data_IF_774461278305
#
_entry.id   IF_774461278305
#
_cell.length_a   1.000
_cell.length_b   1.000
_cell.length_c   1.000
_cell.angle_alpha   90.00
_cell.angle_beta   90.00
_cell.angle_gamma   90.00
#
_symmetry.space_group_name_H-M   'P 1'
#
loop_
_entity.id
_entity.type
_entity.pdbx_description
1 polymer ?
#
# COMPACT_ATOMS: atom_id res chain seq x y z
N UNK A 1 14.42 -36.21 15.11
CA UNK A 1 13.45 -36.48 14.74
C UNK A 1 11.95 -35.76 15.68
N UNK A 2 12.43 -34.52 16.56
CA UNK A 2 11.89 -33.74 16.88
C UNK A 2 12.16 -31.91 16.54
N UNK A 3 12.28 -31.99 15.56
CA UNK A 3 12.06 -30.70 14.65
C UNK A 3 10.59 -30.12 13.76
N UNK A 4 10.10 -31.16 13.59
CA UNK A 4 8.97 -31.30 12.92
C UNK A 4 7.60 -31.12 13.45
N UNK A 5 7.45 -31.15 15.07
CA UNK A 5 6.27 -31.05 15.45
C UNK A 5 5.74 -29.52 15.95
N UNK A 6 6.91 -29.11 15.69
CA UNK A 6 6.67 -27.87 16.34
C UNK A 6 6.19 -26.42 15.76
N UNK A 7 6.05 -26.55 14.43
CA UNK A 7 5.55 -25.50 13.44
C UNK A 7 4.22 -24.98 13.31
N UNK A 8 3.05 -25.64 14.08
CA UNK A 8 1.96 -25.29 13.98
C UNK A 8 1.73 -24.30 15.44
N UNK A 9 2.91 -24.09 16.18
CA UNK A 9 2.29 -22.99 17.62
C UNK A 9 2.83 -22.06 17.39
N UNK A 10 4.41 -22.05 16.59
CA UNK A 10 5.18 -20.62 16.20
C UNK A 10 3.89 -19.08 15.37
N UNK A 11 3.03 -19.79 14.80
CA UNK A 11 2.10 -19.05 13.92
C UNK A 11 0.74 -18.67 15.01
N UNK A 12 0.39 -19.60 15.94
CA UNK A 12 -0.45 -18.94 16.97
C UNK A 12 0.23 -17.75 17.73
N UNK A 13 1.08 -17.33 18.34
CA UNK A 13 1.78 -16.51 19.14
C UNK A 13 1.99 -15.34 18.12
N UNK A 14 1.81 -14.80 16.70
CA UNK A 14 2.07 -13.85 16.13
C UNK A 14 1.63 -13.06 15.73
N UNK A 15 -0.10 -13.18 16.68
CA UNK A 15 -1.40 -12.45 17.08
C UNK A 15 -1.26 -11.74 18.04
N UNK A 16 -1.74 -10.46 18.01
CA UNK A 16 -2.28 -9.16 18.87
C UNK A 16 -2.68 -10.07 20.12
N UNK A 17 -3.74 -10.38 19.48
CA UNK A 17 -4.81 -11.59 20.26
C UNK A 17 -4.21 -12.07 21.28
N UNK A 18 -3.30 -13.16 20.43
CA UNK A 18 -2.09 -14.20 21.82
C UNK A 18 -1.31 -13.59 22.53
N UNK A 19 -0.76 -11.92 22.63
CA UNK A 19 -0.14 -10.84 23.21
C UNK A 19 -1.10 -10.76 24.19
N UNK A 20 -2.15 -10.03 24.24
CA UNK A 20 -3.15 -9.70 25.23
C UNK A 20 -3.34 -11.22 26.27
N UNK A 21 -3.91 -11.98 25.50
CA UNK A 21 -4.22 -13.58 26.56
C UNK A 21 -3.01 -13.82 27.19
N UNK A 22 -1.91 -13.10 27.31
CA UNK A 22 -0.44 -13.94 27.95
C UNK A 22 -0.11 -12.68 28.88
N UNK A 23 -0.13 -11.48 28.58
CA UNK A 23 -0.04 -10.54 29.38
C UNK A 23 -0.64 -10.59 30.97
N UNK A 24 -2.19 -11.14 30.86
CA UNK A 24 -2.49 -11.11 32.54
C UNK A 24 -2.44 -12.46 32.44
N UNK A 25 -1.47 -13.08 32.77
CA UNK A 25 -1.31 -14.41 32.94
C UNK A 25 -0.03 -14.49 33.90
N UNK A 26 -0.53 -14.83 35.37
CA UNK A 26 0.34 -14.49 36.79
C UNK A 26 1.29 -15.26 36.45
N UNK A 27 2.40 -14.88 37.88
CA UNK A 27 3.61 -14.47 37.23
C UNK A 27 4.47 -16.20 37.01
N UNK A 28 4.00 -17.19 37.94
CA UNK A 28 4.64 -18.52 37.56
C UNK A 28 4.65 -18.77 35.92
N UNK A 29 3.73 -18.68 35.18
CA UNK A 29 3.72 -18.73 33.52
C UNK A 29 4.83 -18.09 32.95
N UNK A 30 4.95 -16.38 33.56
CA UNK A 30 5.80 -15.38 33.28
C UNK A 30 7.34 -16.02 33.38
N UNK A 31 7.60 -16.61 34.08
CA UNK A 31 9.07 -17.29 34.59
C UNK A 31 9.47 -18.36 33.70
N UNK A 32 8.43 -18.95 32.58
CA UNK A 32 8.49 -19.62 31.99
C UNK A 32 9.04 -19.49 30.67
N UNK A 33 11.27 -20.03 30.22
CA UNK A 33 11.81 -20.40 29.68
C UNK A 33 11.45 -20.39 27.72
N UNK A 34 10.07 -21.18 28.16
CA UNK A 34 9.33 -21.16 26.71
C UNK A 34 8.46 -20.33 26.61
N UNK A 35 7.77 -19.63 27.28
CA UNK A 35 6.87 -18.23 27.37
C UNK A 35 8.42 -16.95 26.86
N UNK A 36 9.20 -16.93 27.67
CA UNK A 36 10.26 -15.86 27.11
C UNK A 36 10.93 -15.95 25.88
N UNK A 37 10.93 -17.12 25.61
CA UNK A 37 11.29 -17.83 24.17
C UNK A 37 10.42 -16.89 23.04
N UNK A 38 9.34 -17.51 23.07
CA UNK A 38 7.89 -16.91 22.40
C UNK A 38 8.00 -15.67 22.41
N UNK A 39 8.40 -14.99 23.50
CA UNK A 39 7.69 -13.87 23.72
C UNK A 39 9.08 -12.79 22.65
N UNK A 40 10.18 -13.20 22.78
CA UNK A 40 11.29 -12.71 22.24
C UNK A 40 11.09 -13.09 20.71
N UNK A 41 10.55 -13.99 20.45
CA UNK A 41 10.37 -14.03 18.65
C UNK A 41 8.93 -13.04 17.84
N UNK A 42 8.30 -12.76 19.14
CA UNK A 42 7.38 -11.61 18.83
C UNK A 42 8.04 -10.75 18.39
N UNK A 43 7.92 -9.99 17.34
CA UNK A 43 8.33 -8.23 16.43
C UNK A 43 8.13 -7.31 17.80
N UNK A 44 9.03 -6.26 18.51
CA UNK A 44 8.09 -5.51 19.09
C UNK A 44 7.21 -4.55 18.09
N UNK A 45 6.03 -4.43 19.52
CA UNK A 45 4.63 -3.74 18.57
C UNK A 45 5.29 -2.02 17.54
N UNK A 46 6.35 -1.66 18.11
CA UNK A 46 6.43 -0.80 17.06
C UNK A 46 6.94 -1.08 15.48
N UNK A 47 7.78 -1.81 15.57
CA UNK A 47 7.98 -2.41 13.93
C UNK A 47 6.89 -2.79 13.46
N UNK A 48 6.14 -3.47 14.09
CA UNK A 48 4.80 -3.84 13.24
C UNK A 48 4.18 -2.62 13.14
N UNK A 49 3.63 -1.95 13.83
CA UNK A 49 2.88 -0.53 13.88
C UNK A 49 3.39 0.23 12.85
N UNK A 50 5.02 0.19 12.88
CA UNK A 50 5.71 1.21 11.38
C UNK A 50 5.60 0.69 10.35
N UNK A 51 5.89 -0.59 10.43
CA UNK A 51 5.07 -1.46 8.49
C UNK A 51 3.72 -1.06 8.48
N UNK A 52 2.72 -0.97 9.18
CA UNK A 52 1.42 -0.60 8.44
C UNK A 52 1.40 1.06 8.41
N UNK A 53 2.34 1.47 9.34
CA UNK A 53 2.13 2.88 8.97
C UNK A 53 2.86 3.45 7.62
N UNK A 54 4.04 3.24 7.41
CA UNK A 54 4.96 3.41 6.10
C UNK A 54 4.81 2.71 5.11
N UNK A 55 4.75 3.00 3.79
CA UNK A 55 4.80 2.74 2.28
C UNK A 55 6.59 1.64 2.34
N UNK A 56 6.67 0.72 1.94
CA UNK A 56 7.91 0.12 1.85
C UNK A 56 7.96 0.65 0.87
N UNK A 57 9.39 0.63 0.55
CA UNK A 57 10.08 1.10 -0.62
C UNK A 57 10.58 -0.18 -2.00
N UNK A 58 9.78 0.22 -3.16
CA UNK A 58 9.53 -0.64 -4.13
C UNK A 58 10.31 0.20 -5.72
N UNK A 59 10.27 -0.53 -6.77
CA UNK A 59 10.40 -0.26 -7.58
C UNK A 59 9.93 -1.05 -8.89
N UNK A 60 9.42 -0.23 -9.93
CA UNK A 60 8.85 -1.16 -11.02
C UNK A 60 9.36 -0.66 -12.80
N UNK A 61 9.16 -1.40 -13.43
CA UNK A 61 9.48 -0.58 -14.97
C UNK A 61 8.17 0.29 -15.13
N UNK A 62 7.99 1.51 -15.85
CA UNK A 62 7.09 1.87 -16.77
C UNK A 62 6.59 1.37 -17.94
N UNK A 63 6.11 2.22 -19.31
CA UNK A 63 5.71 1.67 -19.96
C UNK A 63 7.05 1.55 -21.29
N UNK A 64 7.84 2.78 -20.96
CA UNK A 64 8.99 2.81 -21.50
C UNK A 64 10.43 1.90 -20.57
N UNK A 65 10.02 0.94 -19.69
CA UNK A 65 11.00 0.13 -19.68
C UNK A 65 11.98 0.80 -18.78
N UNK A 66 11.64 2.05 -17.94
CA UNK A 66 12.30 2.96 -17.25
C UNK A 66 12.13 2.62 -15.60
N UNK A 67 12.95 2.19 -14.44
CA UNK A 67 12.75 1.89 -13.17
C UNK A 67 12.29 3.17 -12.80
N UNK A 68 10.94 3.08 -12.57
CA UNK A 68 10.11 4.32 -11.49
C UNK A 68 10.34 3.67 -9.96
N UNK A 69 11.33 4.57 -9.16
CA UNK A 69 11.38 4.09 -8.04
C UNK A 69 10.57 5.18 -7.04
N UNK A 70 9.90 4.62 -6.16
CA UNK A 70 9.44 5.56 -5.17
C UNK A 70 10.69 6.72 -4.15
N UNK A 71 10.92 7.61 -5.34
CA UNK A 71 11.83 8.76 -4.35
C UNK A 71 10.28 9.61 -3.91
N UNK A 72 11.69 10.32 -2.92
CA UNK A 72 11.06 11.86 -2.74
C UNK A 72 10.47 12.40 -4.08
N UNK A 73 9.32 12.05 -4.18
CA UNK A 73 9.01 13.35 -5.46
C UNK A 73 8.63 14.83 -4.98
N UNK A 74 8.71 15.54 -6.05
CA UNK A 74 7.53 17.14 -5.86
C UNK A 74 6.38 16.97 -5.40
N UNK A 75 5.78 15.64 -5.48
CA UNK A 75 4.09 15.84 -5.15
C UNK A 75 4.07 15.51 -3.81
N UNK A 76 3.19 16.25 -3.36
CA UNK A 76 2.69 15.89 -1.74
C UNK A 76 2.29 14.59 -1.66
N UNK A 77 0.99 14.22 -2.55
CA UNK A 77 0.48 13.24 -2.31
C UNK A 77 0.34 12.10 -3.34
N UNK A 78 0.55 10.53 -3.00
CA UNK A 78 0.70 9.75 -4.37
C UNK A 78 -0.54 8.62 -3.52
N UNK A 79 -1.48 8.50 -4.65
CA UNK A 79 -2.24 7.55 -4.91
C UNK A 79 -1.25 6.29 -5.41
N UNK A 80 -1.16 4.55 -4.74
CA UNK A 80 -1.24 3.51 -5.11
C UNK A 80 -2.40 3.05 -6.00
N UNK A 81 -2.38 2.71 -7.05
CA UNK A 81 -3.73 2.34 -7.75
C UNK A 81 -3.34 0.80 -7.92
N UNK A 82 -3.98 -0.11 -7.27
CA UNK A 82 -3.46 -1.47 -7.54
C UNK A 82 -4.59 -2.14 -8.96
N UNK A 83 -4.62 -2.49 -10.02
CA UNK A 83 -5.33 -3.18 -11.05
C UNK A 83 -4.85 -3.71 -11.81
N UNK A 84 -5.75 -4.10 -12.90
CA UNK A 84 -5.35 -5.39 -13.72
C UNK A 84 -6.29 -5.23 -15.05
N UNK A 85 -6.00 -5.77 -16.70
CA UNK A 85 -6.50 -5.15 -17.55
C UNK A 85 -7.72 -6.63 -17.64
N UNK A 86 -7.17 -7.49 -16.82
CA UNK A 86 -8.49 -8.97 -16.94
C UNK A 86 -9.33 -8.01 -15.56
N UNK A 87 -9.32 -7.47 -15.26
CA UNK A 87 -10.21 -6.74 -14.03
C UNK A 87 -10.90 -5.50 -14.27
N UNK A 88 -12.27 -5.87 -14.87
CA UNK A 88 -13.38 -4.71 -15.26
C UNK A 88 -13.28 -3.75 -14.23
N UNK A 89 -13.62 -4.30 -12.74
CA UNK A 89 -13.85 -3.64 -11.74
C UNK A 89 -12.60 -1.99 -11.80
N UNK A 90 -11.88 -3.20 -11.71
CA UNK A 90 -10.76 -2.16 -11.53
C UNK A 90 -9.74 -1.14 -12.79
N UNK A 91 -10.42 -1.54 -13.97
CA UNK A 91 -10.51 -0.88 -15.23
C UNK A 91 -10.99 0.24 -15.06
N UNK A 92 -12.67 0.11 -14.50
CA UNK A 92 -13.63 1.23 -14.23
C UNK A 92 -12.72 2.36 -13.60
N UNK A 93 -12.84 1.89 -12.19
CA UNK A 93 -11.77 2.86 -11.57
C UNK A 93 -10.61 3.24 -11.19
N UNK A 94 -10.14 3.20 -12.77
CA UNK A 94 -8.66 3.72 -13.27
C UNK A 94 -9.19 4.70 -14.10
N UNK A 95 -10.62 4.31 -14.21
CA UNK A 95 -11.02 5.46 -15.12
C UNK A 95 -11.39 6.66 -14.45
N UNK A 96 -12.10 6.64 -13.67
CA UNK A 96 -12.25 7.95 -12.58
C UNK A 96 -11.64 8.38 -11.77
N UNK A 97 -10.11 7.51 -11.36
CA UNK A 97 -9.23 8.36 -10.98
C UNK A 97 -8.69 9.00 -12.36
N UNK A 98 -8.74 8.72 -13.77
CA UNK A 98 -7.53 9.58 -15.15
C UNK A 98 -8.95 10.72 -14.68
N UNK A 99 -10.53 10.85 -14.86
CA UNK A 99 -10.91 12.24 -14.53
C UNK A 99 -10.14 13.12 -13.61
N UNK A 100 -10.47 12.56 -12.15
CA UNK A 100 -10.37 13.50 -10.94
C UNK A 100 -8.99 13.85 -10.96
N UNK A 101 -7.76 12.89 -11.26
CA UNK A 101 -6.83 13.58 -11.63
C UNK A 101 -6.30 14.94 -11.92
N UNK A 102 -7.08 15.32 -13.15
CA UNK A 102 -6.81 16.36 -13.74
C UNK A 102 -7.76 17.48 -13.10
N UNK A 103 -7.91 17.53 -11.59
CA UNK A 103 -8.74 18.58 -11.40
C UNK A 103 -7.70 18.89 -10.24
N UNK A 104 -6.37 18.25 -10.17
CA UNK A 104 -5.46 18.58 -9.02
C UNK A 104 -3.83 19.23 -9.62
N UNK A 105 -3.29 19.77 -9.16
CA UNK A 105 -2.30 20.81 -9.57
C UNK A 105 -1.32 19.56 -9.42
N UNK A 106 -0.56 19.71 -10.90
CA UNK A 106 0.57 18.56 -11.39
C UNK A 106 1.33 18.09 -9.89
N UNK A 107 2.00 19.32 -9.36
CA UNK A 107 2.56 19.14 -8.25
C UNK A 107 2.53 18.66 -6.96
N UNK A 108 0.57 18.85 -6.87
CA UNK A 108 0.45 18.52 -5.43
C UNK A 108 -0.19 16.67 -5.25
N UNK A 109 -0.80 16.21 -6.49
CA UNK A 109 -0.94 14.77 -6.09
C UNK A 109 -1.23 14.22 -7.67
N UNK A 110 -0.50 12.95 -7.66
CA UNK A 110 -0.15 11.65 -8.69
C UNK A 110 -0.96 10.51 -8.17
N UNK A 111 -1.38 9.76 -9.35
CA UNK A 111 -1.69 7.99 -9.33
C UNK A 111 -0.43 7.25 -10.00
N UNK A 112 -0.16 6.73 -9.11
CA UNK A 112 1.26 5.52 -9.77
C UNK A 112 0.04 4.11 -9.73
N UNK A 113 -0.49 3.86 -10.78
CA UNK A 113 -1.26 2.55 -11.17
C UNK A 113 0.29 1.13 -11.26
N UNK A 114 -0.11 0.42 -10.22
CA UNK A 114 0.40 -0.76 -10.35
C UNK A 114 -0.12 -2.01 -10.84
N UNK A 115 -0.19 -2.49 -11.92
CA UNK A 115 -0.84 -3.35 -13.13
C UNK A 115 -0.21 -4.96 -12.39
N UNK A 116 -1.09 -5.43 -11.87
CA UNK A 116 -0.92 -7.27 -11.70
C UNK A 116 -1.15 -7.63 -13.23
N UNK A 117 -1.05 -7.39 -14.13
CA UNK A 117 -1.00 -8.49 -15.26
C UNK A 117 -0.20 -9.30 -15.23
N UNK A 118 0.01 -10.14 -15.96
CA UNK A 118 1.19 -11.25 -16.66
C UNK A 118 2.13 -11.04 -17.93
N UNK A 119 0.93 -10.75 -18.92
CA UNK A 119 1.37 -10.22 -20.11
C UNK A 119 1.29 -9.14 -20.88
N UNK A 120 2.66 -8.63 -20.76
CA UNK A 120 2.99 -7.06 -21.60
C UNK A 120 2.20 -6.48 -22.45
N UNK A 121 1.42 -7.23 -23.74
CA UNK A 121 0.78 -7.06 -24.65
C UNK A 121 -0.43 -6.25 -24.35
N UNK A 122 -1.26 -7.04 -22.98
CA UNK A 122 -2.63 -6.86 -22.81
C UNK A 122 -2.27 -5.74 -21.59
N UNK A 123 -1.57 -5.65 -21.10
CA UNK A 123 -0.78 -4.62 -19.82
C UNK A 123 -1.15 -2.95 -20.78
N UNK A 124 -0.39 -3.19 -22.67
CA UNK A 124 0.28 -2.24 -22.73
C UNK A 124 -1.08 -1.59 -23.46
N UNK A 125 -2.16 -3.00 -24.27
CA UNK A 125 -3.10 -2.42 -24.75
C UNK A 125 -3.95 -1.56 -23.76
N UNK A 126 -4.65 -1.35 -22.62
CA UNK A 126 -5.40 -1.53 -21.77
C UNK A 126 -5.00 0.07 -21.06
N UNK A 127 -3.43 0.06 -20.72
CA UNK A 127 -2.67 1.40 -20.12
C UNK A 127 -3.12 2.85 -20.58
N UNK A 128 -3.29 3.95 -20.07
CA UNK A 128 -2.73 5.14 -20.86
C UNK A 128 -1.64 5.68 -20.77
N UNK A 129 -1.29 6.56 -21.35
CA UNK A 129 0.08 7.58 -21.55
C UNK A 129 0.54 7.51 -20.05
N UNK A 130 1.35 7.54 -20.03
CA UNK A 130 2.58 8.47 -18.91
C UNK A 130 2.24 10.07 -18.92
N UNK A 131 2.27 10.42 -18.03
CA UNK A 131 1.93 11.79 -17.85
C UNK A 131 2.92 12.47 -15.87
N UNK A 132 3.33 13.66 -16.20
CA UNK A 132 3.52 13.92 -14.68
C UNK A 132 2.98 13.29 -13.34
N UNK A 133 1.67 13.26 -13.72
CA UNK A 133 0.61 12.98 -12.14
C UNK A 133 0.18 11.68 -12.82
N UNK A 134 0.21 10.91 -13.96
CA UNK A 134 -0.19 9.44 -14.39
C UNK A 134 0.82 8.62 -14.55
N UNK A 135 1.32 7.58 -13.87
CA UNK A 135 2.24 6.80 -14.12
C UNK A 135 1.77 5.80 -14.15
N UNK A 136 2.23 4.76 -15.20
CA UNK A 136 1.46 3.29 -14.98
C UNK A 136 3.09 2.08 -15.23
N UNK A 137 3.27 1.10 -14.96
CA UNK A 137 4.08 0.14 -13.47
C UNK A 137 3.57 -1.24 -13.46
N UNK A 138 4.14 -1.76 -14.09
CA UNK A 138 4.50 -3.09 -13.98
C UNK A 138 5.28 -4.03 -13.71
N UNK A 139 5.12 -4.89 -13.39
CA UNK A 139 6.56 -6.26 -13.27
C UNK A 139 6.37 -7.51 -14.21
N UNK A 140 4.81 -7.80 -14.27
CA UNK A 140 4.54 -8.83 -15.05
C UNK A 140 4.22 -10.24 -14.07
N UNK A 141 4.59 -9.92 -12.51
CA UNK A 141 4.11 -11.13 -11.91
C UNK A 141 3.08 -11.23 -10.97
N UNK A 142 2.02 -10.53 -11.18
CA UNK A 142 0.76 -10.61 -10.91
C UNK A 142 0.28 -10.08 -9.38
N UNK A 143 -0.24 -11.15 -8.69
CA UNK A 143 -0.18 -11.15 -7.58
C UNK A 143 1.32 -11.42 -6.51
N UNK A 144 2.17 -12.05 -7.49
CA UNK A 144 3.67 -12.36 -6.82
C UNK A 144 4.79 -11.12 -6.95
N UNK A 145 3.93 -9.98 -6.77
CA UNK A 145 4.66 -8.58 -7.22
C UNK A 145 5.01 -7.81 -5.61
N UNK A 146 6.33 -7.88 -5.52
CA UNK A 146 6.39 -7.25 -4.38
C UNK A 146 5.54 -6.19 -3.46
N UNK A 147 5.64 -5.31 -4.09
CA UNK A 147 4.42 -4.26 -3.79
C UNK A 147 3.06 -4.74 -3.25
N UNK A 148 2.67 -5.37 -4.17
CA UNK A 148 1.46 -6.48 -3.60
C UNK A 148 1.39 -7.03 -2.51
N UNK A 149 2.57 -7.99 -2.17
CA UNK A 149 2.70 -9.22 -1.19
C UNK A 149 3.39 -8.00 0.19
N UNK A 150 4.04 -7.33 0.42
CA UNK A 150 4.20 -6.34 1.49
C UNK A 150 3.02 -5.45 2.05
N UNK A 151 2.43 -5.16 1.20
CA UNK A 151 1.19 -3.95 1.67
C UNK A 151 -0.17 -5.22 1.57
N UNK A 152 -0.07 -6.27 1.20
CA UNK A 152 -1.33 -7.26 1.91
C UNK A 152 -1.90 -6.85 1.16
N UNK A 153 -2.11 -6.80 -0.51
CA UNK A 153 -3.32 -6.57 -1.33
C UNK A 153 -3.80 -8.08 -1.93
N UNK A 154 -4.42 -7.98 -1.83
CA UNK A 154 -5.57 -9.64 -1.72
C UNK A 154 -6.70 -9.61 -2.40
N UNK A 155 -7.17 -8.76 -3.35
CA UNK A 155 -8.00 -8.15 -3.96
C UNK A 155 -8.08 -6.98 -4.72
N UNK A 156 -8.74 -6.58 -5.90
CA UNK A 156 -8.83 -5.39 -6.80
C UNK A 156 -10.27 -5.25 -7.32
N UNK A 157 -10.47 -3.69 -7.32
CA UNK A 157 -9.56 -2.78 -7.24
C UNK A 157 -8.90 -2.52 -5.44
N UNK A 158 -7.81 -1.65 -5.32
CA UNK A 158 -7.16 -1.51 -4.14
C UNK A 158 -6.76 -0.35 -4.70
N UNK A 159 -6.16 0.42 -3.34
CA UNK A 159 -5.45 1.95 -3.12
C UNK A 159 -5.20 1.64 -1.74
N UNK A 160 -4.24 2.96 -2.20
CA UNK A 160 -3.17 3.09 -0.99
C UNK A 160 -2.95 4.78 -1.20
N UNK A 161 -3.11 6.03 -0.30
CA UNK A 161 -3.03 6.72 -0.46
C UNK A 161 -1.82 7.20 0.71
N UNK A 162 -0.97 8.27 0.20
CA UNK A 162 0.46 8.00 0.80
C UNK A 162 1.06 9.87 0.92
N UNK A 163 1.46 10.31 1.80
CA UNK A 163 2.10 11.54 1.61
C UNK A 163 3.55 11.20 1.23
N UNK A 164 4.11 12.56 1.02
CA UNK A 164 5.65 12.43 0.73
C UNK A 164 6.63 12.27 1.52
N UNK A 165 5.90 11.53 2.60
CA UNK A 165 7.51 10.71 3.74
C UNK A 165 6.73 9.22 3.49
N UNK A 166 6.15 8.90 2.89
CA UNK A 166 5.57 7.45 2.44
C UNK A 166 4.80 7.13 3.86
N UNK A 167 3.87 7.99 4.21
CA UNK A 167 3.20 7.88 5.42
C UNK A 167 2.15 7.39 4.72
N UNK A 168 1.21 6.25 5.13
CA UNK A 168 -0.07 5.62 4.72
C UNK A 168 -1.47 6.57 5.61
N UNK A 169 -2.10 6.94 4.32
CA UNK A 169 -3.28 8.39 4.89
C UNK A 169 -4.54 7.51 4.98
N UNK A 170 -4.52 6.40 3.79
CA UNK A 170 -5.44 5.94 4.01
C UNK A 170 -5.58 4.67 3.12
N UNK A 171 -6.02 3.63 3.10
CA UNK A 171 -6.09 2.17 2.08
C UNK A 171 -7.43 2.00 1.45
N UNK A 172 -7.94 1.58 0.42
CA UNK A 172 -9.10 1.10 -0.16
C UNK A 172 -9.84 1.82 0.22
N UNK A 173 -9.63 3.33 -0.18
CA UNK A 173 -10.45 4.52 0.00
C UNK A 173 -11.91 4.23 -1.81
N UNK A 174 -12.74 4.71 -1.37
CA UNK A 174 -13.78 5.29 -2.27
C UNK A 174 -13.40 6.04 -3.09
N UNK A 175 -13.98 6.34 -4.29
CA UNK A 175 -13.48 7.59 -4.87
C UNK A 175 -14.20 9.00 -4.54
N UNK A 176 -15.22 8.71 -3.70
CA UNK A 176 -15.94 9.87 -2.46
C UNK A 176 -14.93 10.21 -1.64
N UNK A 177 -14.39 8.94 -0.98
CA UNK A 177 -13.54 9.07 0.38
C UNK A 177 -12.22 9.86 -0.03
N UNK A 178 -12.06 9.69 -1.47
CA UNK A 178 -10.04 9.70 -2.28
C UNK A 178 -10.55 11.13 -2.10
N UNK A 179 -11.61 12.07 -3.18
CA UNK A 179 -11.45 13.07 -3.27
C UNK A 179 -11.66 13.79 -2.31
N UNK A 180 -12.49 13.34 -1.18
CA UNK A 180 -12.52 14.81 0.17
C UNK A 180 -11.29 14.64 0.25
N UNK A 181 -10.57 13.37 1.20
CA UNK A 181 -9.46 13.15 1.76
C UNK A 181 -8.59 14.10 1.41
N UNK A 182 -8.09 14.04 -0.49
CA UNK A 182 -7.57 14.62 -0.99
C UNK A 182 -7.31 16.12 -1.23
N UNK A 183 -9.35 17.19 -1.09
CA UNK A 183 -9.40 18.32 -0.85
C UNK A 183 -8.81 18.51 0.09
N UNK A 184 -9.49 17.69 1.45
CA UNK A 184 -9.18 18.20 2.65
C UNK A 184 -7.82 18.36 2.92
N UNK A 185 -6.55 17.68 2.74
CA UNK A 185 -5.14 17.87 2.74
C UNK A 185 -4.89 19.61 1.86
N UNK A 186 -5.79 19.48 0.54
CA UNK A 186 -5.49 20.30 0.09
C UNK A 186 -6.60 21.49 -0.10
N UNK A 187 -7.23 22.35 0.86
CA UNK A 187 -7.44 23.09 1.08
C UNK A 187 -7.86 24.15 -0.49
N UNK A 188 -8.87 24.42 -1.78
CA UNK A 188 -8.59 25.61 -2.53
C UNK A 188 -8.03 26.92 -2.14
N UNK A 189 -6.80 26.98 -2.51
CA UNK A 189 -6.84 28.71 -2.12
C UNK A 189 -7.72 29.16 -2.36
N UNK A 190 -8.09 29.98 -1.01
CA UNK A 190 -9.26 30.02 -1.65
C UNK A 190 -8.92 32.26 -1.85
N UNK A 191 -8.58 32.79 -2.89
CA UNK A 191 -7.69 34.01 -2.88
C UNK A 191 -8.87 34.71 -2.22
N UNK A 192 -8.75 35.23 -1.31
CA UNK A 192 -8.97 36.40 -0.49
C UNK A 192 -8.88 37.17 -1.00
N UNK A 193 -9.46 37.85 -2.06
CA UNK A 193 -9.66 39.07 -2.57
C UNK A 193 -10.46 39.44 -1.01
N UNK A 194 -9.52 40.43 -0.61
CA UNK A 194 -9.91 41.41 0.35
C UNK A 194 -10.48 42.96 -0.49
N UNK A 195 -11.59 43.09 -0.05
CA UNK A 195 -12.16 44.55 -0.77
C UNK A 195 -11.37 45.80 -0.99
#
# INVERSE_FOLDING_TARGET
TLCQTLFPYTTLFRSEKTRSLIEPLGGNIKDSRILSMALKSIPPKDKTERNEKYLTYFSCKNRSGKYVTWSTSENNYTLLNFWASWDKASVSVRDSLAKMVKEFPEKKFRVLNISLDYEKKKWLETCKEDSKQWIEVCDYKGWSNQVVKQNHIHKLPANILIDRNRKVLGKDLTEKDLYTTVEQLWPPTTCRRTP
#
